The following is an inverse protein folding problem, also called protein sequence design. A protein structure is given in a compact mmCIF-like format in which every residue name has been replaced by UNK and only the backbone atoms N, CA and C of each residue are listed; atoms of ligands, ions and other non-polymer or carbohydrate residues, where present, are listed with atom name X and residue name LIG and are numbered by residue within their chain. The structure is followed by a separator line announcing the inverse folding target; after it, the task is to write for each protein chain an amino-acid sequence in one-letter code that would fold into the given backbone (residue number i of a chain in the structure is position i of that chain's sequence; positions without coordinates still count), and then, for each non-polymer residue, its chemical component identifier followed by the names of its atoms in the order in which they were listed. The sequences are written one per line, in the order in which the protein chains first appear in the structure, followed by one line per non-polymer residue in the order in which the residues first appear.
data_IF_202120827556
#
_entry.id   IF_202120827556
#
_cell.length_a   1.000
_cell.length_b   1.000
_cell.length_c   1.000
_cell.angle_alpha   90.00
_cell.angle_beta   90.00
_cell.angle_gamma   90.00
#
_symmetry.space_group_name_H-M   'P 1'
#
loop_
_entity.id
_entity.type
_entity.pdbx_description
1 polymer ?
#
# COMPACT_ATOMS: atom_id res chain seq x y z
N UNK A 1 -5.02 -23.39 5.12
CA UNK A 1 -5.67 -22.06 5.49
C UNK A 1 -5.05 -21.48 3.49
N UNK A 2 -5.40 -20.28 3.02
CA UNK A 2 -4.89 -19.59 2.05
C UNK A 2 -4.02 -18.51 1.94
N UNK A 3 -2.85 -18.45 1.97
CA UNK A 3 -2.57 -17.00 2.44
C UNK A 3 -2.76 -15.83 0.69
N UNK A 4 -3.61 -14.75 0.88
CA UNK A 4 -3.94 -14.23 -0.59
C UNK A 4 -3.16 -13.02 -0.81
N UNK A 5 -2.13 -12.68 0.24
CA UNK A 5 -0.80 -11.79 -0.81
C UNK A 5 -0.72 -11.07 0.42
N UNK A 6 0.06 -9.96 0.42
CA UNK A 6 0.77 -8.90 1.09
C UNK A 6 0.28 -7.46 0.79
N UNK A 7 0.18 -6.63 1.10
CA UNK A 7 0.26 -5.22 0.41
C UNK A 7 1.18 -4.05 1.65
N UNK A 8 1.51 -3.37 0.87
CA UNK A 8 2.25 -1.95 1.60
C UNK A 8 1.43 -1.09 1.87
N UNK A 9 0.92 -0.49 2.92
CA UNK A 9 0.20 0.75 3.24
C UNK A 9 0.55 1.55 2.89
N UNK A 10 0.03 2.93 2.52
CA UNK A 10 0.92 4.09 2.08
C UNK A 10 -0.31 4.91 2.78
N UNK A 11 0.49 5.96 4.11
CA UNK A 11 0.17 6.87 5.12
C UNK A 11 0.57 8.13 5.17
N UNK A 12 -0.09 9.43 5.16
CA UNK A 12 0.14 10.84 5.20
C UNK A 12 1.38 10.93 6.47
N UNK A 13 1.55 11.86 6.56
CA UNK A 13 2.82 12.61 7.29
C UNK A 13 2.24 12.32 9.09
N UNK A 14 1.35 12.31 8.85
CA UNK A 14 0.31 12.53 9.97
C UNK A 14 -0.14 11.22 10.59
N UNK A 15 0.41 9.88 9.95
CA UNK A 15 -0.12 8.59 9.74
C UNK A 15 -1.32 8.30 9.40
N UNK A 16 -2.22 9.35 9.17
CA UNK A 16 -3.39 8.94 8.44
C UNK A 16 -3.35 7.48 7.33
N UNK A 17 -4.15 7.44 7.22
CA UNK A 17 -4.32 6.15 5.63
C UNK A 17 -4.66 7.29 4.76
N UNK A 18 -3.64 7.09 3.24
CA UNK A 18 -4.17 7.64 2.61
C UNK A 18 -4.28 6.41 1.14
N UNK A 19 -3.96 5.33 1.28
CA UNK A 19 -3.86 3.95 0.23
C UNK A 19 -3.09 3.28 0.42
N UNK A 20 -3.20 2.05 -0.33
CA UNK A 20 -2.22 0.68 -0.76
C UNK A 20 -1.72 0.16 -1.58
N UNK A 21 -0.63 0.38 -1.52
CA UNK A 21 0.47 -0.02 -2.60
C UNK A 21 0.56 -1.87 -2.88
N UNK A 22 0.76 -2.14 -4.07
CA UNK A 22 0.65 -3.80 -5.02
C UNK A 22 1.42 -3.78 -5.83
N UNK A 23 1.58 -5.16 -6.23
CA UNK A 23 2.78 -5.55 -7.34
C UNK A 23 4.23 -4.97 -6.97
N UNK A 24 4.64 -4.15 -7.76
CA UNK A 24 6.09 -3.48 -7.16
C UNK A 24 5.58 -3.08 -5.62
N UNK A 25 5.19 -3.73 -4.98
CA UNK A 25 4.76 -2.78 -3.37
C UNK A 25 6.15 -2.28 -2.83
N UNK A 26 7.30 -2.77 -2.96
CA UNK A 26 8.86 -1.94 -2.91
C UNK A 26 8.94 -0.91 -3.49
N UNK A 27 8.31 -0.73 -4.50
CA UNK A 27 8.70 0.62 -5.29
C UNK A 27 8.48 1.40 -4.48
N UNK A 28 9.59 2.69 -4.51
CA UNK A 28 9.99 4.06 -4.04
C UNK A 28 10.23 3.57 -2.46
N UNK A 29 10.44 2.37 -2.23
CA UNK A 29 11.29 2.50 -0.87
C UNK A 29 12.90 2.60 -1.27
N UNK A 30 13.49 2.84 -0.10
CA UNK A 30 15.20 3.01 0.17
C UNK A 30 16.01 1.21 -0.31
N UNK A 31 17.17 1.45 -0.46
CA UNK A 31 18.03 0.18 -1.06
C UNK A 31 17.86 -0.92 0.41
N UNK A 32 18.22 -0.23 1.25
CA UNK A 32 18.14 -0.87 2.47
C UNK A 32 17.38 -1.60 3.20
N UNK A 33 15.70 -0.55 2.99
CA UNK A 33 14.39 -1.20 3.31
C UNK A 33 14.49 -2.65 2.00
N UNK A 34 15.01 -2.61 1.02
CA UNK A 34 14.58 -3.79 -0.11
C UNK A 34 15.41 -4.76 0.29
N UNK A 35 16.45 -4.50 0.40
CA UNK A 35 17.70 -5.57 1.62
C UNK A 35 16.95 -6.23 2.40
N UNK A 36 16.65 -5.53 3.35
CA UNK A 36 16.34 -6.04 4.42
C UNK A 36 15.05 -7.08 4.15
N UNK A 37 13.88 -6.70 3.82
CA UNK A 37 13.16 -7.16 2.70
C UNK A 37 13.25 -8.51 2.50
N UNK A 38 14.39 -8.29 2.16
CA UNK A 38 14.83 -9.99 0.89
C UNK A 38 15.78 -10.61 1.59
N UNK A 39 16.69 -9.74 2.47
CA UNK A 39 17.70 -10.45 3.48
C UNK A 39 17.39 -11.79 3.69
N UNK A 40 17.86 -13.03 3.64
CA UNK A 40 17.90 -14.47 4.49
C UNK A 40 18.79 -14.33 5.31
N UNK A 41 18.36 -14.35 6.34
CA UNK A 41 19.59 -14.74 7.65
C UNK A 41 21.02 -14.00 7.72
N UNK A 42 20.93 -12.72 9.05
CA UNK A 42 21.93 -12.72 10.20
C UNK A 42 22.57 -11.00 10.24
N UNK A 43 22.45 -10.41 11.39
CA UNK A 43 22.71 -10.85 12.31
C UNK A 43 21.82 -11.79 13.16
N UNK A 44 20.66 -11.47 13.43
CA UNK A 44 19.53 -12.28 14.09
C UNK A 44 18.71 -12.03 13.25
N UNK A 45 18.79 -12.80 12.41
CA UNK A 45 17.82 -12.96 11.68
C UNK A 45 16.11 -14.11 11.70
N UNK A 46 14.97 -13.80 11.65
CA UNK A 46 14.11 -14.47 11.72
C UNK A 46 14.36 -15.42 10.83
N UNK A 47 14.82 -16.54 11.64
CA UNK A 47 15.02 -18.16 11.24
C UNK A 47 15.32 -18.71 10.18
N UNK A 48 16.36 -17.36 9.35
CA UNK A 48 16.92 -18.11 7.64
C UNK A 48 16.07 -17.53 6.78
N UNK A 49 14.72 -16.72 7.21
CA UNK A 49 13.46 -16.12 6.04
C UNK A 49 13.73 -14.87 5.38
N UNK A 50 13.18 -14.34 4.49
CA UNK A 50 12.91 -13.48 4.06
C UNK A 50 11.63 -12.91 4.86
N UNK A 51 11.69 -12.12 4.62
CA UNK A 51 10.06 -11.00 5.65
C UNK A 51 9.15 -11.68 5.07
N UNK A 52 8.92 -11.78 3.44
CA UNK A 52 7.79 -12.35 2.85
C UNK A 52 7.36 -14.27 3.22
N UNK A 53 8.11 -14.52 3.13
CA UNK A 53 8.49 -15.87 3.65
C UNK A 53 8.10 -16.76 4.79
N UNK A 54 8.63 -15.06 6.11
CA UNK A 54 8.29 -15.28 7.58
C UNK A 54 6.80 -14.43 7.86
N UNK A 55 6.42 -13.73 7.22
CA UNK A 55 4.76 -12.97 6.87
C UNK A 55 3.83 -14.52 6.45
N UNK A 56 3.91 -14.86 5.68
CA UNK A 56 3.10 -15.85 5.07
C UNK A 56 3.02 -17.49 6.09
N UNK A 57 4.40 -17.58 6.86
CA UNK A 57 3.65 -19.06 7.83
C UNK A 57 3.04 -18.21 8.79
N UNK A 58 3.37 -16.95 9.44
CA UNK A 58 2.79 -16.32 10.31
C UNK A 58 1.28 -15.99 9.88
N UNK A 59 0.95 -15.79 8.96
CA UNK A 59 -0.46 -15.74 8.31
C UNK A 59 -0.68 -16.99 8.94
N UNK A 60 -0.16 -18.78 7.97
CA UNK A 60 -0.59 -19.59 7.91
C UNK A 60 -1.03 -20.32 9.60
N UNK A 61 -0.15 -19.42 10.40
CA UNK A 61 -0.12 -20.51 12.13
C UNK A 61 -1.44 -19.56 12.63
N UNK A 62 -1.39 -18.26 12.38
CA UNK A 62 -2.02 -17.51 13.26
C UNK A 62 -3.54 -17.83 12.56
N UNK A 63 -3.72 -17.86 11.05
CA UNK A 63 -5.55 -18.51 11.19
C UNK A 63 -5.81 -19.84 11.61
N UNK A 64 -4.71 -20.90 11.41
CA UNK A 64 -4.86 -22.12 11.86
C UNK A 64 -5.03 -22.07 13.38
N UNK A 65 -4.94 -21.08 14.48
CA UNK A 65 -5.10 -20.90 15.44
C UNK A 65 -6.93 -19.63 15.92
N UNK A 66 -6.71 -19.22 14.72
CA UNK A 66 -8.09 -18.08 14.85
C UNK A 66 -9.20 -19.40 14.16
N UNK A 67 -9.19 -20.38 13.48
CA UNK A 67 -9.73 -21.09 13.15
C UNK A 67 -10.25 -22.35 14.60
N UNK A 68 -9.53 -22.66 15.00
CA UNK A 68 -9.53 -23.57 16.26
C UNK A 68 -10.33 -23.05 17.37
N UNK A 69 -10.07 -21.73 17.05
CA UNK A 69 -11.23 -20.31 18.02
C UNK A 69 -12.86 -20.24 17.53
N UNK A 70 -13.17 -20.59 16.38
CA UNK A 70 -14.10 -20.62 15.84
C UNK A 70 -13.99 -19.29 14.39
N UNK A 71 -13.21 -18.75 14.64
CA UNK A 71 -13.18 -17.52 13.61
C UNK A 71 -13.98 -18.20 11.82
N UNK A 72 -14.25 -18.21 11.41
CA UNK A 72 -14.60 -18.07 9.72
C UNK A 72 -14.75 -17.20 9.30
N UNK A 73 -14.03 -17.04 8.22
CA UNK A 73 -13.72 -15.90 7.27
C UNK A 73 -12.32 -15.44 6.99
N UNK A 74 -12.35 -14.52 6.73
CA UNK A 74 -10.84 -13.67 6.30
C UNK A 74 -11.07 -12.84 7.43
N UNK A 75 -9.09 -12.66 7.50
CA UNK A 75 -8.63 -11.58 8.67
C UNK A 75 -7.04 -11.19 7.84
N UNK A 76 -6.85 -9.87 8.52
CA UNK A 76 -5.69 -9.07 8.17
C UNK A 76 -4.60 -9.18 9.36
N UNK A 77 -3.40 -9.26 9.15
CA UNK A 77 -2.38 -9.11 10.51
C UNK A 77 -1.59 -7.56 9.51
N UNK A 78 -1.31 -6.94 10.59
CA UNK A 78 -0.96 -5.73 10.05
C UNK A 78 0.36 -5.62 10.93
N UNK A 79 1.67 -4.60 10.19
CA UNK A 79 2.78 -5.56 10.82
C UNK A 79 3.41 -3.90 10.42
N UNK A 80 4.71 -3.55 11.16
CA UNK A 80 5.61 -2.57 10.76
C UNK A 80 7.02 -3.21 10.51
N UNK A 81 8.03 -2.52 9.88
CA UNK A 81 9.16 -2.56 9.36
C UNK A 81 9.19 -0.85 10.21
N UNK A 82 10.21 -0.80 10.99
CA UNK A 82 11.01 0.69 11.26
C UNK A 82 12.11 0.34 11.83
N UNK A 83 12.76 1.76 11.91
CA UNK A 83 14.60 1.78 12.07
C UNK A 83 14.08 1.77 13.55
N UNK A 84 15.11 1.22 14.35
CA UNK A 84 15.32 1.54 16.23
C UNK A 84 16.53 2.76 16.34
N UNK A 85 17.13 2.84 17.63
CA UNK A 85 17.61 4.36 17.84
C UNK A 85 18.51 4.10 17.53
N UNK A 86 19.35 3.09 16.61
CA UNK A 86 20.99 2.76 16.23
C UNK A 86 20.40 2.94 14.60
N UNK A 87 19.25 3.52 13.80
CA UNK A 87 19.25 3.37 12.66
C UNK A 87 18.85 2.02 11.90
N UNK A 88 18.81 0.76 12.70
CA UNK A 88 18.98 -0.51 12.27
C UNK A 88 17.44 -0.76 11.58
N UNK A 89 17.10 -1.52 10.56
CA UNK A 89 15.85 -2.07 10.32
C UNK A 89 15.39 -3.11 11.40
N UNK A 90 14.40 -3.20 11.97
CA UNK A 90 13.29 -4.08 12.79
C UNK A 90 12.29 -4.29 12.10
N UNK A 91 11.89 -5.11 12.48
CA UNK A 91 10.71 -5.94 11.95
C UNK A 91 9.65 -6.08 13.08
N UNK A 92 8.44 -5.89 13.48
CA UNK A 92 6.96 -5.67 14.40
C UNK A 92 6.21 -6.48 13.43
N UNK A 93 6.28 -8.03 13.81
CA UNK A 93 5.11 -8.93 12.55
C UNK A 93 3.74 -8.84 13.03
N UNK A 94 3.29 -8.57 14.01
CA UNK A 94 1.91 -8.97 14.75
C UNK A 94 1.38 -7.45 15.46
N UNK A 95 1.14 -6.50 14.83
CA UNK A 95 0.34 -5.65 15.91
C UNK A 95 -1.00 -5.49 15.87
N UNK A 96 -1.81 -5.80 15.04
CA UNK A 96 -3.41 -6.02 15.16
C UNK A 96 -3.25 -7.34 14.18
N UNK A 97 -4.33 -7.54 14.35
CA UNK A 97 -5.35 -9.13 13.51
C UNK A 97 -6.59 -8.53 13.07
N UNK A 98 -6.92 -8.28 12.46
CA UNK A 98 -7.94 -7.77 12.05
C UNK A 98 -9.30 -8.90 11.27
N UNK A 99 -9.84 -9.17 12.00
CA UNK A 99 -11.07 -10.07 11.87
C UNK A 99 -11.72 -10.31 10.63
N UNK A 100 -11.86 -9.63 9.57
CA UNK A 100 -12.29 -8.96 8.53
C UNK A 100 -12.36 -8.92 7.28
N UNK A 101 -13.06 -8.51 6.08
CA UNK A 101 -12.42 -8.07 5.02
C UNK A 101 -11.61 -6.74 4.67
N UNK A 102 -10.09 -7.02 4.47
CA UNK A 102 -9.46 -5.90 5.00
C UNK A 102 -9.31 -4.67 3.40
N UNK A 103 -9.41 -3.61 3.57
CA UNK A 103 -8.75 -2.68 2.52
C UNK A 103 -7.69 -3.09 1.75
N UNK A 104 -6.87 -4.28 2.28
CA UNK A 104 -5.73 -4.56 1.70
C UNK A 104 -6.40 -6.36 0.58
N UNK A 105 -7.54 -6.76 0.76
CA UNK A 105 -7.80 -7.34 -0.08
C UNK A 105 -8.32 -6.79 -1.40
N UNK A 106 -9.12 -5.85 -1.02
CA UNK A 106 -9.34 -4.99 -2.35
C UNK A 106 -8.12 -5.02 -3.34
N UNK A 107 -7.29 -4.24 -2.36
CA UNK A 107 -6.09 -3.84 -3.77
C UNK A 107 -5.50 -5.16 -4.01
N UNK A 108 -5.70 -6.15 -3.35
CA UNK A 108 -5.07 -7.78 -3.99
C UNK A 108 -5.79 -8.03 -5.11
N UNK A 109 -7.22 -7.53 -4.99
CA UNK A 109 -8.03 -7.69 -6.19
C UNK A 109 -8.27 -6.93 -7.38
N UNK A 110 -7.91 -5.62 -7.34
CA UNK A 110 -7.27 -4.89 -7.84
C UNK A 110 -5.90 -5.71 -8.85
N UNK A 111 -5.26 -5.70 -8.32
CA UNK A 111 -3.80 -6.31 -8.61
C UNK A 111 -4.25 -7.82 -9.13
N UNK A 112 -4.89 -8.54 -9.20
CA UNK A 112 -5.12 -9.49 -10.56
C UNK A 112 -5.34 -9.03 -11.89
N UNK A 113 -5.64 -7.51 -12.21
CA UNK A 113 -6.65 -6.81 -13.10
C UNK A 113 -5.24 -5.96 -13.17
N UNK A 114 -4.45 -5.82 -13.57
CA UNK A 114 -3.24 -5.13 -13.85
C UNK A 114 -2.04 -5.73 -14.04
N UNK A 115 -1.15 -5.31 -15.04
CA UNK A 115 0.03 -6.01 -15.86
C UNK A 115 0.88 -6.15 -14.99
N UNK A 116 1.30 -7.59 -14.82
CA UNK A 116 2.82 -7.85 -14.07
C UNK A 116 4.04 -6.89 -14.08
N UNK A 117 4.32 -7.08 -13.57
CA UNK A 117 5.63 -5.99 -13.22
C UNK A 117 5.41 -4.74 -13.07
N UNK A 118 4.43 -3.89 -13.09
CA UNK A 118 3.46 -2.79 -12.55
C UNK A 118 3.63 -2.29 -11.30
N UNK A 119 3.29 -1.60 -10.78
CA UNK A 119 3.31 -1.13 -9.10
C UNK A 119 1.64 -0.43 -9.55
N UNK A 120 0.52 -0.94 -8.71
CA UNK A 120 -0.77 -0.44 -8.26
C UNK A 120 -0.84 0.52 -7.03
N UNK A 121 -1.06 1.30 -7.21
CA UNK A 121 -1.83 2.38 -5.60
C UNK A 121 -2.93 2.60 -5.67
N UNK A 122 -3.59 1.87 -5.52
CA UNK A 122 -4.98 1.93 -4.52
C UNK A 122 -5.53 3.75 -3.44
N UNK A 123 -5.53 4.62 -4.01
CA UNK A 123 -5.37 5.73 -3.68
C UNK A 123 -6.57 6.27 -2.97
N UNK A 124 -6.76 6.76 -1.86
CA UNK A 124 -7.91 7.78 -1.17
C UNK A 124 -8.14 9.15 -0.59
N UNK A 125 -8.57 9.68 -1.94
CA UNK A 125 -8.06 11.18 -2.07
C UNK A 125 -9.18 11.69 -1.09
N UNK A 126 -8.76 12.62 -0.03
CA UNK A 126 -10.27 12.88 0.59
C UNK A 126 -10.11 14.64 0.46
N UNK A 127 -11.55 14.77 0.56
CA UNK A 127 -11.86 16.85 0.71
C UNK A 127 -10.45 17.95 1.05
N UNK A 128 -9.61 17.16 1.77
CA UNK A 128 -8.62 17.96 2.12
C UNK A 128 -7.57 18.32 1.41
N UNK A 129 -7.32 16.89 0.18
CA UNK A 129 -6.51 16.79 -0.90
C UNK A 129 -6.55 17.30 -1.96
N UNK A 130 -8.23 18.09 -1.88
CA UNK A 130 -9.00 18.44 -3.01
C UNK A 130 -8.62 19.56 -3.32
N UNK A 131 -8.42 20.37 -1.65
CA UNK A 131 -8.01 21.80 -1.49
C UNK A 131 -6.53 22.17 -2.37
N UNK A 132 -5.84 21.10 -1.44
CA UNK A 132 -4.41 21.25 -1.58
C UNK A 132 -3.89 21.01 -3.17
N UNK A 133 -4.86 20.10 -3.52
CA UNK A 133 -4.16 19.98 -5.23
C UNK A 133 -5.26 21.05 -6.14
N UNK A 134 -5.69 22.26 -5.81
CA UNK A 134 -6.41 23.12 -6.28
C UNK A 134 -7.78 22.81 -7.48
N UNK A 135 -8.24 21.74 -6.66
CA UNK A 135 -9.47 21.34 -7.35
C UNK A 135 -10.45 21.76 -6.52
N UNK A 136 -11.72 21.97 -7.29
CA UNK A 136 -12.94 22.26 -6.46
C UNK A 136 -13.83 21.49 -6.25
N UNK A 137 -13.79 20.28 -7.44
CA UNK A 137 -14.52 18.66 -7.48
C UNK A 137 -13.92 17.65 -7.58
N UNK A 138 -14.40 16.48 -6.76
CA UNK A 138 -13.42 15.35 -7.31
C UNK A 138 -13.38 14.76 -9.05
N UNK A 139 -14.56 15.08 -9.21
CA UNK A 139 -15.01 15.37 -10.71
C UNK A 139 -13.68 15.93 -11.79
N UNK A 140 -13.39 17.54 -11.70
CA UNK A 140 -12.40 18.23 -11.63
C UNK A 140 -11.30 17.76 -11.80
N UNK A 141 -11.15 16.94 -10.36
CA UNK A 141 -9.71 16.43 -10.28
C UNK A 141 -9.38 14.89 -11.14
N UNK A 142 -10.33 13.86 -11.19
CA UNK A 142 -10.78 13.01 -12.14
C UNK A 142 -10.16 13.25 -13.92
N UNK A 143 -10.65 14.46 -14.03
CA UNK A 143 -11.17 14.80 -15.45
C UNK A 143 -9.34 15.41 -15.45
N UNK A 144 -8.58 16.14 -14.54
CA UNK A 144 -7.12 16.44 -14.52
C UNK A 144 -6.14 15.35 -14.73
N UNK A 145 -6.60 14.15 -14.07
CA UNK A 145 -5.89 13.47 -13.67
C UNK A 145 -5.63 12.13 -14.61
N UNK A 146 -6.85 11.77 -15.25
CA UNK A 146 -7.17 10.44 -16.38
C UNK A 146 -6.40 11.43 -17.41
N UNK A 147 -6.48 13.08 -18.42
CA UNK A 147 -5.43 13.70 -19.14
C UNK A 147 -4.15 13.43 -18.81
N UNK A 148 -3.75 13.44 -17.59
CA UNK A 148 -2.51 13.49 -17.31
C UNK A 148 -1.64 11.88 -17.57
N UNK A 149 -2.75 10.64 -16.88
CA UNK A 149 -2.24 9.59 -16.86
C UNK A 149 -3.29 8.74 -17.35
N UNK A 150 -3.62 8.82 -18.93
CA UNK A 150 -4.66 8.17 -19.50
C UNK A 150 -4.78 6.47 -18.74
N UNK A 151 -6.35 5.98 -18.95
CA UNK A 151 -5.88 4.76 -18.39
C UNK A 151 -5.87 3.76 -19.79
N UNK A 152 -4.57 3.03 -19.84
CA UNK A 152 -4.61 2.22 -21.06
C UNK A 152 -5.05 0.57 -20.58
N UNK A 153 -5.99 -0.30 -21.46
CA UNK A 153 -6.37 -1.50 -20.88
C UNK A 153 -6.06 -2.59 -21.95
N UNK A 154 -6.22 -3.49 -21.87
CA UNK A 154 -6.52 -4.64 -22.83
C UNK A 154 -7.24 -5.76 -22.78
N UNK A 155 -8.26 -6.18 -23.47
CA UNK A 155 -9.11 -7.87 -23.46
C UNK A 155 -8.13 -8.76 -23.58
N UNK A 156 -7.89 -9.95 -22.44
CA UNK A 156 -7.62 -11.09 -22.67
C UNK A 156 -9.04 -12.16 -21.85
N UNK A 157 -8.71 -13.30 -22.25
CA UNK A 157 -9.62 -14.22 -22.09
C UNK A 157 -9.58 -14.55 -20.58
N UNK A 158 -9.62 -13.73 -19.71
CA UNK A 158 -9.65 -13.76 -18.43
C UNK A 158 -10.31 -11.97 -18.04
N UNK A 159 -10.31 -11.21 -19.14
CA UNK A 159 -11.16 -9.97 -19.04
C UNK A 159 -10.30 -9.13 -19.08
N UNK A 160 -10.73 -7.94 -18.38
CA UNK A 160 -9.83 -6.17 -18.75
C UNK A 160 -8.26 -6.47 -18.07
N UNK A 161 -7.38 -5.96 -18.43
CA UNK A 161 -5.84 -5.57 -17.93
C UNK A 161 -5.80 -4.69 -18.03
N UNK A 162 -5.10 -3.84 -17.09
CA UNK A 162 -4.96 -2.73 -17.15
C UNK A 162 -3.59 -2.49 -16.93
N UNK A 163 -3.06 -1.81 -18.60
CA UNK A 163 -1.54 -1.55 -18.85
C UNK A 163 -1.07 -0.44 -17.97
N UNK A 164 -1.67 0.52 -17.70
CA UNK A 164 -0.84 1.99 -16.98
C UNK A 164 -2.32 2.64 -16.75
N UNK A 165 -2.15 3.85 -16.32
CA UNK A 165 -2.99 4.93 -15.66
C UNK A 165 -3.89 5.08 -14.81
N UNK A 166 -4.97 5.57 -14.84
CA UNK A 166 -5.82 5.87 -13.80
C UNK A 166 -7.41 5.26 -14.02
N UNK A 167 -7.53 4.16 -12.99
CA UNK A 167 -9.18 3.42 -12.71
C UNK A 167 -9.56 4.55 -11.97
N UNK A 168 -11.14 4.28 -11.96
CA UNK A 168 -11.79 4.64 -10.43
C UNK A 168 -12.56 3.81 -9.98
N UNK A 169 -12.42 3.81 -8.81
CA UNK A 169 -12.96 2.94 -7.96
C UNK A 169 -14.32 2.80 -7.07
N UNK A 170 -14.15 4.48 -7.05
CA UNK A 170 -15.52 5.30 -6.33
C UNK A 170 -16.23 6.33 -7.64
N UNK A 171 -17.48 6.35 -7.98
CA UNK A 171 -17.62 7.16 -9.06
C UNK A 171 -17.92 8.90 -8.58
N UNK A 172 -16.52 9.49 -8.73
CA UNK A 172 -15.91 11.11 -8.54
C UNK A 172 -17.28 12.08 -8.07
N UNK A 173 -18.61 12.06 -8.75
CA UNK A 173 -19.13 12.96 -9.26
C UNK A 173 -20.32 12.23 -8.11
N UNK A 174 -19.98 11.06 -7.49
CA UNK A 174 -20.89 10.94 -6.16
C UNK A 174 -20.34 10.93 -4.78
N UNK A 175 -19.07 11.53 -4.85
CA UNK A 175 -18.04 11.52 -3.76
C UNK A 175 -18.10 12.62 -2.80
N UNK A 176 -18.60 13.43 -1.85
CA UNK A 176 -18.37 14.49 -1.30
C UNK A 176 -17.14 14.53 -0.24
N UNK A 177 -16.81 13.19 0.33
CA UNK A 177 -15.88 13.42 1.26
C UNK A 177 -14.10 12.88 0.62
N UNK A 178 -14.43 11.48 -0.04
CA UNK A 178 -13.05 10.35 -0.27
C UNK A 178 -13.67 10.22 -1.38
N UNK A 179 -12.89 10.45 -2.58
CA UNK A 179 -13.08 9.76 -3.78
C UNK A 179 -12.08 8.69 -4.22
N UNK A 180 -11.98 7.31 -4.73
CA UNK A 180 -10.80 6.27 -4.85
C UNK A 180 -10.55 6.06 -6.65
N UNK A 181 -9.29 5.77 -6.11
CA UNK A 181 -9.16 5.29 -7.69
C UNK A 181 -7.66 4.87 -7.42
N UNK A 182 -7.96 3.40 -8.36
CA UNK A 182 -6.41 2.91 -8.92
C UNK A 182 -5.32 3.11 -9.58
N UNK A 183 -4.19 3.77 -9.36
CA UNK A 183 -3.18 4.03 -10.61
C UNK A 183 -2.26 2.26 -10.74
N UNK A 184 -2.43 2.32 -11.73
CA UNK A 184 -1.04 1.72 -12.21
C UNK A 184 -0.29 2.49 -13.15
N UNK A 185 1.05 1.90 -12.64
CA UNK A 185 2.17 3.14 -13.13
C UNK A 185 3.53 1.62 -13.04
N UNK A 186 4.53 2.54 -14.21
CA UNK A 186 5.77 2.15 -14.37
C UNK A 186 6.88 2.80 -13.78
N UNK A 187 6.42 3.88 -12.93
CA UNK A 187 7.58 4.85 -12.41
C UNK A 187 6.39 5.70 -11.42
N UNK A 188 6.33 4.65 -10.37
CA UNK A 188 4.99 5.69 -9.28
C UNK A 188 5.65 6.63 -8.72
N UNK A 189 6.76 6.99 -8.28
CA UNK A 189 7.42 8.68 -8.08
C UNK A 189 7.14 9.27 -9.42
N UNK A 190 7.52 9.39 -10.66
CA UNK A 190 7.01 10.37 -11.30
C UNK A 190 5.75 10.62 -11.71
N UNK A 191 4.92 9.50 -11.85
CA UNK A 191 3.37 9.49 -12.18
C UNK A 191 2.51 10.33 -10.77
N UNK A 192 3.33 9.96 -9.91
CA UNK A 192 2.81 10.80 -8.39
C UNK A 192 3.35 12.06 -9.05
N UNK A 193 4.63 12.95 -9.04
CA UNK A 193 5.01 14.24 -9.13
C UNK A 193 4.38 14.63 -9.78
N UNK A 194 3.75 14.34 -11.12
CA UNK A 194 2.56 14.69 -12.65
C UNK A 194 1.88 14.83 -11.93
N UNK A 195 1.06 14.12 -10.92
CA UNK A 195 -0.22 14.50 -10.34
C UNK A 195 -0.30 15.96 -9.11
N UNK A 196 0.46 15.95 -9.22
CA UNK A 196 1.16 17.15 -7.70
C UNK A 196 0.67 16.44 -6.49
N UNK A 197 1.43 14.99 -6.48
CA UNK A 197 1.12 14.25 -5.05
C UNK A 197 2.98 14.16 -4.41
N UNK A 198 3.03 14.94 -4.48
CA UNK A 198 4.40 15.33 -4.06
C UNK A 198 4.86 14.70 -2.67
N UNK A 199 4.06 14.66 -1.69
CA UNK A 199 3.91 14.15 -0.39
C UNK A 199 4.12 13.10 -0.18
N UNK A 200 3.17 12.39 -1.24
CA UNK A 200 3.38 10.92 -1.23
C UNK A 200 4.70 10.41 -2.43
N UNK A 201 5.11 10.87 -3.57
CA UNK A 201 5.96 10.67 -4.16
C UNK A 201 7.41 10.40 -3.62
N UNK A 202 7.61 10.82 -2.45
CA UNK A 202 8.73 10.68 -1.54
C UNK A 202 7.81 9.20 -0.78
N UNK A 203 7.74 8.53 -1.16
CA UNK A 203 7.47 6.92 -0.72
C UNK A 203 8.56 6.30 0.39
N UNK A 204 9.81 7.11 0.00
CA UNK A 204 10.91 6.85 0.95
C UNK A 204 10.40 7.27 2.76
N UNK A 205 9.83 8.41 2.63
CA UNK A 205 9.70 8.88 4.07
C UNK A 205 8.77 8.58 5.07
N UNK A 206 7.91 7.05 4.39
CA UNK A 206 6.87 6.53 5.08
C UNK A 206 7.16 5.68 6.34
N UNK A 207 8.73 6.31 6.76
CA UNK A 207 8.77 6.20 8.68
C UNK A 207 8.12 7.13 9.09
N UNK A 208 7.47 7.08 10.38
CA UNK A 208 7.05 7.83 11.38
C UNK A 208 8.57 8.98 11.28
N UNK A 209 8.15 10.23 11.29
CA UNK A 209 8.94 11.40 11.93
C UNK A 209 9.07 10.86 13.17
N UNK A 210 9.36 10.16 13.74
CA UNK A 210 9.43 10.44 15.63
C UNK A 210 9.89 11.29 15.77
N UNK A 211 9.64 12.44 15.82
CA UNK A 211 9.64 13.30 17.19
C UNK A 211 11.03 13.03 18.21
N UNK A 212 11.81 13.47 17.57
CA UNK A 212 13.18 14.00 18.75
C UNK A 212 12.95 15.37 18.83
N UNK A 213 13.69 15.83 20.12
CA UNK A 213 13.62 15.53 21.00
C UNK A 213 12.76 16.51 22.44
N UNK A 214 12.44 15.97 23.58
CA UNK A 214 12.06 16.92 24.34
C UNK A 214 10.76 16.64 25.98
N UNK A 215 10.48 15.79 25.84
CA UNK A 215 9.71 15.50 27.37
C UNK A 215 10.65 14.47 27.94
N UNK A 216 10.96 15.01 29.58
CA UNK A 216 11.69 14.15 30.36
C UNK A 216 10.65 13.59 31.04
N UNK A 217 11.72 12.21 31.67
CA UNK A 217 11.18 11.25 32.56
C UNK A 217 9.29 10.87 33.35
#
# INVERSE_FOLDING_TARGET
MIVLGMTRVVNSDRGQYVGTCVGRFLSGTDQAFTRFFHQKGGSEGLLGQGIDEFMCQLAKWTGDRLCRLGLSGAFGIDSFVFRDQDGQLKLYPMIEINPRHTMGRVALALAKRMLPGRTGLWLHVSKSWLQKLGATSFSELKKRWENALPLRSHSSSGGVVILSGLLETTPAEQCSQVWTCFLVSQDLPKDLLSLGMDEIADLSGFGLKVDKPGMPL
#
